data_IF_449086134170
#
_entry.id   IF_449086134170
#
_cell.length_a   1.000
_cell.length_b   1.000
_cell.length_c   1.000
_cell.angle_alpha   90.00
_cell.angle_beta   90.00
_cell.angle_gamma   90.00
#
_symmetry.space_group_name_H-M   'P 1'
#
loop_
_entity.id
_entity.type
_entity.pdbx_description
1 polymer ?
#
# COMPACT_ATOMS: atom_id res chain seq x y z
N UNK A 1 19.69 17.08 -3.62
CA UNK A 1 19.80 15.45 -4.27
C UNK A 1 18.59 15.54 -5.36
N UNK A 2 19.24 14.57 -6.06
CA UNK A 2 19.03 14.34 -7.64
C UNK A 2 17.39 13.46 -7.74
N UNK A 3 16.71 14.18 -9.03
CA UNK A 3 15.58 13.41 -9.29
C UNK A 3 15.18 12.34 -9.53
N UNK A 4 16.08 11.37 -10.16
CA UNK A 4 15.99 10.23 -10.27
C UNK A 4 16.16 9.49 -8.79
N UNK A 5 17.54 9.66 -7.74
CA UNK A 5 17.46 9.13 -6.50
C UNK A 5 15.79 9.32 -5.72
N UNK A 6 15.31 10.56 -5.99
CA UNK A 6 13.76 10.57 -4.81
C UNK A 6 13.06 9.36 -5.32
N UNK A 7 12.52 9.70 -6.89
CA UNK A 7 11.71 8.49 -7.06
C UNK A 7 12.12 7.04 -6.68
N UNK A 8 13.45 6.56 -6.75
CA UNK A 8 14.13 5.77 -6.43
C UNK A 8 13.68 5.16 -5.10
N UNK A 9 13.37 6.57 -4.31
CA UNK A 9 13.55 5.96 -2.67
C UNK A 9 11.95 5.99 -2.59
N UNK A 10 11.19 7.20 -3.04
CA UNK A 10 9.04 6.70 -3.04
C UNK A 10 9.27 5.17 -3.49
N UNK A 11 9.57 4.96 -4.89
CA UNK A 11 9.42 3.87 -5.25
C UNK A 11 9.66 2.18 -4.33
N UNK A 12 10.68 2.34 -3.40
CA UNK A 12 11.27 1.62 -2.41
C UNK A 12 10.25 1.63 -1.34
N UNK A 13 9.92 3.21 -0.73
CA UNK A 13 8.77 2.95 0.24
C UNK A 13 7.29 2.71 -0.20
N UNK A 14 7.09 2.80 -1.84
CA UNK A 14 5.61 1.79 -2.21
C UNK A 14 5.49 0.55 -2.28
N UNK A 15 6.82 0.05 -2.68
CA UNK A 15 7.39 -1.39 -2.07
C UNK A 15 7.00 -1.81 -0.77
N UNK A 16 7.67 -1.43 -0.16
CA UNK A 16 7.69 -1.88 1.33
C UNK A 16 6.29 -1.39 2.33
N UNK A 17 5.57 -0.39 1.65
CA UNK A 17 4.13 0.18 2.30
C UNK A 17 2.81 -0.55 1.58
N UNK A 18 3.31 -1.05 0.24
CA UNK A 18 1.92 -1.41 -0.64
C UNK A 18 2.34 -3.14 -1.08
N UNK A 19 3.54 -3.41 -0.99
CA UNK A 19 4.10 -4.96 -1.59
C UNK A 19 4.74 -5.72 -0.75
N UNK A 20 4.77 -4.72 0.94
CA UNK A 20 5.42 -5.64 1.90
C UNK A 20 6.91 -6.27 2.01
N UNK A 21 7.69 -5.24 0.91
CA UNK A 21 9.07 -5.26 0.67
C UNK A 21 9.45 -6.10 -0.32
N UNK A 22 8.75 -6.73 -1.15
CA UNK A 22 8.10 -7.64 -2.60
C UNK A 22 8.62 -6.88 -3.58
N UNK A 23 10.33 -6.98 -4.42
CA UNK A 23 9.94 -6.61 -5.37
C UNK A 23 9.29 -7.13 -6.91
N UNK A 24 9.08 -7.93 -7.06
CA UNK A 24 8.47 -9.49 -7.61
C UNK A 24 6.89 -9.25 -6.99
N UNK A 25 6.12 -8.55 -6.66
CA UNK A 25 4.88 -8.52 -6.52
C UNK A 25 4.63 -6.84 -6.64
N UNK A 26 5.47 -5.97 -6.55
CA UNK A 26 6.05 -4.76 -7.25
C UNK A 26 5.52 -4.91 -9.08
N UNK A 27 6.54 -5.30 -9.35
CA UNK A 27 6.80 -5.98 -10.41
C UNK A 27 5.16 -6.35 -11.17
N UNK A 28 4.78 -7.10 -10.80
CA UNK A 28 2.92 -7.73 -10.66
C UNK A 28 1.73 -6.75 -11.00
N UNK A 29 2.15 -6.20 -10.37
CA UNK A 29 1.27 -4.62 -9.64
C UNK A 29 1.40 -3.74 -11.11
N UNK A 30 2.40 -3.57 -11.15
CA UNK A 30 2.29 -2.89 -12.27
C UNK A 30 2.38 -3.22 -13.95
N UNK A 31 2.31 -4.49 -14.08
CA UNK A 31 2.58 -5.64 -15.33
C UNK A 31 3.76 -5.37 -15.82
N UNK A 32 4.74 -5.32 -15.45
CA UNK A 32 6.30 -5.06 -15.85
C UNK A 32 7.50 -6.27 -15.84
N UNK A 33 8.30 -6.86 -16.36
CA UNK A 33 9.14 -7.41 -15.94
C UNK A 33 9.71 -7.20 -14.64
N UNK A 34 9.74 -8.41 -13.68
CA UNK A 34 10.51 -8.25 -12.43
C UNK A 34 11.84 -7.95 -12.41
N UNK A 35 13.14 -8.30 -13.23
CA UNK A 35 14.27 -8.16 -13.97
C UNK A 35 14.40 -6.01 -14.31
N UNK A 36 13.11 -5.46 -14.54
CA UNK A 36 13.24 -4.41 -15.53
C UNK A 36 13.22 -3.66 -13.71
N UNK A 37 11.94 -3.59 -13.08
CA UNK A 37 11.57 -3.10 -11.89
C UNK A 37 12.86 -3.29 -10.09
N UNK A 38 13.50 -4.28 -10.35
CA UNK A 38 14.73 -4.77 -9.80
C UNK A 38 15.62 -3.64 -10.11
N UNK A 39 15.58 -3.64 -11.40
CA UNK A 39 16.91 -2.26 -11.75
C UNK A 39 16.73 -1.40 -11.37
N UNK A 40 15.63 -0.89 -11.33
CA UNK A 40 15.21 0.20 -11.42
C UNK A 40 15.41 1.07 -9.76
N UNK A 41 15.43 0.21 -8.86
CA UNK A 41 15.52 -0.09 -7.39
C UNK A 41 16.94 -0.16 -6.61
N UNK A 42 18.11 -0.41 -7.98
CA UNK A 42 19.44 -0.67 -7.37
C UNK A 42 19.95 1.49 -6.78
N UNK A 43 20.92 1.18 -5.90
CA UNK A 43 21.42 2.59 -5.61
C UNK A 43 21.98 2.91 -7.09
N UNK A 44 22.26 4.32 -6.75
CA UNK A 44 23.22 4.98 -7.38
C UNK A 44 24.79 4.49 -7.36
N UNK A 45 25.37 4.14 -8.66
CA UNK A 45 26.83 3.63 -9.26
C UNK A 45 26.58 1.99 -9.60
N UNK A 46 25.33 1.52 -9.43
CA UNK A 46 25.29 0.06 -9.22
C UNK A 46 25.04 -0.17 -10.66
N UNK A 47 25.90 -0.90 -11.69
CA UNK A 47 26.05 -1.03 -12.94
C UNK A 47 24.58 -1.79 -13.47
N UNK A 48 24.01 -1.40 -14.81
CA UNK A 48 22.80 -1.77 -14.74
C UNK A 48 21.49 -0.97 -14.09
N UNK A 49 21.92 0.27 -13.58
CA UNK A 49 20.40 0.73 -12.69
C UNK A 49 19.85 1.83 -13.96
N UNK A 50 18.40 1.27 -13.69
CA UNK A 50 17.58 1.65 -14.78
C UNK A 50 16.64 3.29 -14.58
N UNK A 51 16.87 4.70 -14.60
CA UNK A 51 16.11 5.46 -14.91
C UNK A 51 15.09 5.45 -14.61
N UNK A 52 14.17 6.14 -13.88
CA UNK A 52 12.60 6.11 -13.68
C UNK A 52 12.07 7.56 -14.78
N UNK A 53 11.80 7.07 -15.61
CA UNK A 53 11.40 8.17 -16.71
C UNK A 53 9.88 8.66 -16.41
N UNK A 54 9.18 9.54 -17.14
CA UNK A 54 8.12 9.67 -17.23
C UNK A 54 6.61 9.07 -17.39
N UNK A 55 7.28 8.37 -18.71
CA UNK A 55 6.30 7.25 -18.52
C UNK A 55 6.12 5.72 -17.70
N UNK A 56 7.04 5.36 -16.92
CA UNK A 56 7.02 4.62 -15.68
C UNK A 56 6.28 5.23 -14.56
N UNK A 57 6.86 6.75 -14.32
CA UNK A 57 5.90 7.47 -13.00
C UNK A 57 4.55 7.24 -13.19
N UNK A 58 3.73 7.39 -14.77
CA UNK A 58 2.15 7.32 -14.97
C UNK A 58 2.05 5.82 -14.38
N UNK A 59 2.57 4.79 -15.23
CA UNK A 59 2.59 3.59 -14.79
C UNK A 59 2.48 3.04 -14.16
N UNK A 60 3.11 3.51 -12.57
CA UNK A 60 2.98 3.52 -11.41
C UNK A 60 2.13 4.09 -10.42
N UNK A 61 1.48 5.18 -11.16
CA UNK A 61 0.69 6.05 -10.25
C UNK A 61 -0.71 5.03 -10.39
N UNK A 62 -1.01 5.13 -12.10
CA UNK A 62 -1.93 4.26 -12.45
C UNK A 62 -1.91 3.19 -11.82
N UNK A 63 -1.50 2.15 -11.92
CA UNK A 63 -0.74 0.88 -11.11
C UNK A 63 -1.40 0.71 -9.51
N UNK A 64 -1.02 2.10 -8.80
CA UNK A 64 -1.21 2.42 -7.59
C UNK A 64 -2.12 2.77 -6.75
N UNK A 65 -2.56 3.40 -7.99
CA UNK A 65 -4.02 4.44 -7.94
C UNK A 65 -3.55 5.60 -7.10
N UNK A 66 -2.43 6.11 -7.30
CA UNK A 66 -1.64 7.46 -6.81
C UNK A 66 -2.02 9.07 -7.87
N UNK A 67 -1.84 9.54 -6.92
CA UNK A 67 -2.36 11.23 -7.58
C UNK A 67 -1.00 11.51 -8.74
N UNK A 68 -0.90 11.99 -9.54
CA UNK A 68 -0.17 12.56 -10.61
C UNK A 68 0.84 13.23 -9.78
N UNK A 69 2.34 12.92 -10.28
CA UNK A 69 3.49 13.70 -9.68
C UNK A 69 4.09 12.84 -8.29
N UNK A 70 3.07 12.05 -7.84
CA UNK A 70 3.65 11.24 -6.07
C UNK A 70 4.73 11.01 -5.83
N UNK A 71 5.44 10.11 -7.11
CA UNK A 71 6.70 10.39 -7.28
C UNK A 71 7.87 11.12 -7.26
N UNK A 72 7.30 12.58 -7.81
CA UNK A 72 8.14 13.72 -7.95
C UNK A 72 7.75 14.41 -6.75
N UNK A 73 6.88 14.82 -5.99
CA UNK A 73 6.33 15.20 -5.10
C UNK A 73 7.37 15.90 -4.41
N UNK A 74 7.97 16.68 -4.16
CA UNK A 74 9.05 17.32 -3.26
C UNK A 74 8.40 17.49 -1.65
N UNK A 75 9.06 16.66 -1.05
CA UNK A 75 8.24 16.80 0.27
C UNK A 75 9.31 18.28 1.04
N UNK A 76 8.47 19.06 0.64
CA UNK A 76 8.11 20.43 1.65
C UNK A 76 6.85 20.06 2.57
N UNK A 77 7.42 19.86 3.55
CA UNK A 77 7.19 19.77 5.17
C UNK A 77 6.24 20.89 5.49
N UNK A 78 5.34 21.20 4.60
CA UNK A 78 4.28 22.33 5.09
C UNK A 78 3.37 22.84 4.24
N UNK A 79 2.51 22.28 5.17
CA UNK A 79 0.50 22.70 4.96
C UNK A 79 -0.20 21.75 3.94
N UNK A 80 -1.77 21.67 4.94
CA UNK A 80 -2.56 20.46 4.35
C UNK A 80 -3.04 21.50 3.36
N UNK A 81 -3.48 21.49 2.12
CA UNK A 81 -4.12 22.01 1.05
C UNK A 81 -5.39 21.42 0.92
N UNK A 82 -6.68 21.62 1.64
CA UNK A 82 -7.93 21.40 1.24
C UNK A 82 -8.35 22.03 0.01
N UNK A 83 -9.12 21.78 -0.89
CA UNK A 83 -10.11 22.27 -1.96
C UNK A 83 -9.13 21.74 -3.29
N UNK A 84 -9.73 20.38 -3.85
CA UNK A 84 -10.25 19.79 -4.91
C UNK A 84 -11.11 18.74 -5.17
N UNK A 85 -12.24 18.70 -3.78
CA UNK A 85 -13.33 17.60 -4.29
C UNK A 85 -14.15 17.80 -5.27
N UNK A 86 -13.79 17.17 -6.03
CA UNK A 86 -15.26 16.12 -6.82
C UNK A 86 -15.35 15.63 -8.18
N UNK A 87 -14.66 14.34 -8.34
CA UNK A 87 -15.81 13.29 -8.80
C UNK A 87 -15.47 11.93 -8.16
N UNK A 88 -16.65 11.39 -7.53
CA UNK A 88 -16.45 9.47 -7.36
C UNK A 88 -15.70 9.55 -6.33
N UNK A 89 -15.85 9.53 -4.70
CA UNK A 89 -17.29 8.76 -4.28
C UNK A 89 -17.44 7.30 -5.00
N UNK A 90 -16.49 6.58 -4.59
CA UNK A 90 -17.00 5.30 -4.26
C UNK A 90 -15.64 4.33 -3.89
N UNK A 91 -15.71 3.97 -2.42
CA UNK A 91 -15.33 2.89 -1.38
C UNK A 91 -13.82 2.25 -1.47
N UNK A 92 -13.43 2.36 -0.38
CA UNK A 92 -12.41 1.00 -0.25
C UNK A 92 -12.68 -0.21 -0.95
N UNK A 93 -11.95 -0.89 -2.23
CA UNK A 93 -12.67 -2.35 -2.08
C UNK A 93 -11.19 -3.13 -2.28
N UNK A 94 -11.24 -3.18 -1.20
CA UNK A 94 -10.50 -4.42 -0.26
C UNK A 94 -11.59 -5.28 -0.46
N UNK A 95 -11.25 -6.71 -1.64
CA UNK A 95 -11.83 -7.62 -1.65
C UNK A 95 -12.11 -8.76 -0.45
N UNK A 96 -12.90 -7.78 0.36
CA UNK A 96 -13.80 -8.59 1.70
C UNK A 96 -15.68 -8.85 1.43
N UNK A 97 -15.43 -8.19 0.62
CA UNK A 97 -17.50 -7.96 0.24
C UNK A 97 -18.11 -9.47 0.65
N UNK A 98 -17.26 -10.50 0.77
CA UNK A 98 -18.34 -11.56 0.67
C UNK A 98 -18.02 -12.56 1.82
N UNK A 99 -17.34 -11.81 3.13
CA UNK A 99 -17.88 -12.44 4.40
C UNK A 99 -18.76 -11.54 5.32
N UNK A 100 -19.64 -11.43 5.49
CA UNK A 100 -20.55 -10.84 6.46
C UNK A 100 -20.72 -10.76 7.58
N UNK A 101 -19.48 -11.77 8.22
CA UNK A 101 -18.98 -11.44 9.90
C UNK A 101 -18.13 -10.69 9.40
N UNK A 102 -17.01 -10.25 8.54
CA UNK A 102 -16.23 -9.02 8.80
C UNK A 102 -17.31 -8.26 8.13
N UNK A 103 -17.96 -7.70 8.11
CA UNK A 103 -18.50 -6.03 7.71
C UNK A 103 -19.39 -5.96 8.81
N UNK A 104 -20.16 -7.12 9.64
CA UNK A 104 -21.01 -6.75 11.00
C UNK A 104 -19.19 -6.48 11.80
N UNK A 105 -18.37 -7.21 11.74
CA UNK A 105 -17.33 -6.49 12.89
C UNK A 105 -17.11 -5.18 12.50
N UNK A 106 -16.69 -4.59 11.23
CA UNK A 106 -16.46 -3.17 10.66
C UNK A 106 -17.44 -2.30 11.47
N UNK A 107 -19.10 -2.67 11.29
CA UNK A 107 -20.10 -1.75 11.50
C UNK A 107 -20.16 -1.94 13.39
N UNK A 108 -19.36 -2.61 13.96
CA UNK A 108 -19.74 -2.43 15.45
C UNK A 108 -18.41 -1.84 15.82
N UNK A 109 -17.47 -2.01 15.00
CA UNK A 109 -16.31 -1.13 15.04
C UNK A 109 -16.68 0.62 15.31
N UNK A 110 -17.45 0.64 14.08
CA UNK A 110 -17.39 2.30 13.41
C UNK A 110 -18.57 3.05 14.89
N UNK A 111 -19.55 2.28 15.42
CA UNK A 111 -20.47 2.30 16.13
C UNK A 111 -19.73 2.26 17.32
N UNK A 112 -18.42 2.86 17.78
CA UNK A 112 -17.92 2.88 18.75
C UNK A 112 -17.26 3.65 19.20
N UNK A 113 -16.69 4.59 20.44
CA UNK A 113 -16.16 4.92 20.49
C UNK A 113 -14.22 4.61 20.18
N UNK A 114 -13.25 5.02 20.22
CA UNK A 114 -12.02 4.72 20.68
C UNK A 114 -12.10 3.76 22.04
N UNK A 115 -12.72 4.52 22.97
CA UNK A 115 -12.36 3.28 24.51
C UNK A 115 -12.99 2.05 23.74
N UNK A 116 -14.36 2.34 23.90
CA UNK A 116 -15.07 1.20 22.98
C UNK A 116 -13.96 -0.23 22.51
N UNK A 117 -13.24 0.91 21.39
CA UNK A 117 -12.66 -0.37 20.20
C UNK A 117 -11.64 -1.03 20.76
N UNK A 118 -10.91 -0.02 22.01
CA UNK A 118 -9.98 -0.74 22.68
C UNK A 118 -10.02 -1.85 23.58
N UNK A 119 -11.37 -1.47 23.99
CA UNK A 119 -12.10 -2.92 24.88
C UNK A 119 -11.68 -4.17 23.85
N UNK A 120 -12.99 -3.87 22.77
CA UNK A 120 -13.39 -4.97 21.94
C UNK A 120 -11.80 -5.46 21.63
N UNK A 121 -10.76 -4.78 21.29
CA UNK A 121 -9.35 -5.24 20.92
C UNK A 121 -8.57 -6.05 21.84
N UNK A 122 -8.95 -5.83 23.02
CA UNK A 122 -8.61 -5.89 24.16
C UNK A 122 -8.87 -8.01 24.52
N UNK A 123 -9.94 -7.48 24.83
CA UNK A 123 -10.68 -9.24 24.60
C UNK A 123 -10.66 -9.98 23.32
N UNK A 124 -10.59 -9.61 21.88
CA UNK A 124 -10.47 -10.36 20.94
C UNK A 124 -8.62 -10.90 21.20
N UNK A 125 -8.21 -9.82 21.64
CA UNK A 125 -6.51 -10.06 22.08
C UNK A 125 -6.64 -11.18 22.85
N UNK A 126 -7.01 -11.27 23.97
CA UNK A 126 -7.66 -12.40 25.19
C UNK A 126 -8.12 -13.61 24.11
N UNK A 127 -8.94 -14.10 23.58
CA UNK A 127 -9.66 -14.73 22.93
C UNK A 127 -9.27 -15.32 21.64
N UNK A 128 -7.78 -14.96 21.30
CA UNK A 128 -6.66 -15.39 20.33
C UNK A 128 -5.52 -16.43 20.89
N UNK A 129 -5.06 -15.73 22.10
CA UNK A 129 -4.09 -16.30 22.73
C UNK A 129 -4.97 -17.77 23.44
N UNK A 130 -6.20 -17.68 23.44
CA UNK A 130 -6.85 -19.22 23.69
C UNK A 130 -7.08 -19.99 22.38
N UNK A 131 -6.92 -19.69 21.48
CA UNK A 131 -7.38 -20.05 19.68
C UNK A 131 -6.31 -20.83 19.40
N UNK A 132 -6.62 -22.43 19.44
CA UNK A 132 -5.56 -23.16 18.66
C UNK A 132 -6.71 -23.59 16.99
N UNK A 133 -5.71 -23.26 15.78
CA UNK A 133 -6.37 -23.09 14.71
C UNK A 133 -6.42 -24.94 14.54
N UNK A 134 -7.59 -25.24 14.29
CA UNK A 134 -7.94 -26.38 13.24
C UNK A 134 -7.65 -26.60 12.06
N UNK A 135 -5.91 -27.25 12.01
CA UNK A 135 -5.64 -26.93 11.03
C UNK A 135 -6.04 -28.63 9.86
N UNK A 136 -7.12 -28.00 9.16
CA UNK A 136 -7.24 -29.28 8.32
C UNK A 136 -6.06 -29.78 7.29
N UNK A 137 -5.82 -30.89 7.34
CA UNK A 137 -5.25 -31.92 6.84
C UNK A 137 -6.23 -31.76 5.41
N UNK A 138 -5.33 -31.23 4.60
CA UNK A 138 -5.91 -31.56 3.27
C UNK A 138 -4.69 -32.61 2.20
N UNK A 139 -5.71 -33.85 2.10
CA UNK A 139 -4.71 -35.01 1.33
C UNK A 139 -4.43 -34.61 0.02
#
# INVERSE_FOLDING_TARGET
MDKYERRRQRLIELRDTKCGGNAAELARRIERDASYVARMLYPEGKRGKKRIADEMIEVIEVAFGLPQGWLDLMSEPSKPMAAAQKVAENSPKTEHHSNPVIQEVIRLMEATDNNGRMMVLGAVKLTLLQYIPTSKKNK
#
